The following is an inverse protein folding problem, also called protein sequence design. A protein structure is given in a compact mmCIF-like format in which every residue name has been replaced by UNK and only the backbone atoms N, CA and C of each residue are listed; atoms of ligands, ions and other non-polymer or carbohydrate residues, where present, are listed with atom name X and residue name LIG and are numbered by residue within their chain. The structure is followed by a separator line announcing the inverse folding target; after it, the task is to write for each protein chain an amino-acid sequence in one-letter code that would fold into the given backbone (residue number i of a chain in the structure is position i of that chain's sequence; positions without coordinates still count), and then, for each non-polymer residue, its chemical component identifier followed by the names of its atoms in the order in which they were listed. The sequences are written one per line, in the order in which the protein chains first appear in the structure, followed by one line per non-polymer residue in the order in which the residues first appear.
data_IF_637385877676
#
_entry.id   IF_637385877676
#
_cell.length_a   1.000
_cell.length_b   1.000
_cell.length_c   1.000
_cell.angle_alpha   90.00
_cell.angle_beta   90.00
_cell.angle_gamma   90.00
#
_symmetry.space_group_name_H-M   'P 1'
#
loop_
_entity.id
_entity.type
_entity.pdbx_description
1 polymer ?
#
# COMPACT_ATOMS: atom_id res chain seq x y z
N UNK A 1 16.51 -21.77 32.67
CA UNK A 1 15.79 -21.62 31.17
C UNK A 1 16.72 -20.61 30.06
N UNK A 2 16.82 -21.16 29.15
CA UNK A 2 18.11 -20.33 28.62
C UNK A 2 17.28 -19.61 27.27
N UNK A 3 16.33 -18.72 27.43
CA UNK A 3 15.63 -17.61 26.51
C UNK A 3 16.62 -16.97 25.56
N UNK A 4 16.78 -18.30 24.24
CA UNK A 4 17.20 -18.12 23.01
C UNK A 4 16.47 -17.13 22.14
N UNK A 5 16.91 -15.58 22.34
CA UNK A 5 16.63 -14.67 21.69
C UNK A 5 16.71 -15.01 19.96
N UNK A 6 15.64 -15.13 19.25
CA UNK A 6 15.73 -15.62 18.09
C UNK A 6 16.37 -14.87 17.52
N UNK A 7 17.76 -15.40 16.04
CA UNK A 7 18.64 -14.72 15.23
C UNK A 7 17.80 -13.24 14.74
N UNK A 8 18.02 -12.60 13.98
CA UNK A 8 18.01 -11.22 13.43
C UNK A 8 17.91 -11.85 12.16
N UNK A 9 17.02 -12.05 11.55
CA UNK A 9 16.57 -12.73 10.12
C UNK A 9 16.56 -11.00 9.36
N UNK A 10 17.66 -11.00 8.56
CA UNK A 10 17.76 -9.74 7.43
C UNK A 10 16.45 -9.87 6.97
N UNK A 11 15.91 -8.26 6.60
CA UNK A 11 14.41 -8.09 5.80
C UNK A 11 14.59 -8.77 4.37
N UNK A 12 13.75 -9.73 3.76
CA UNK A 12 13.77 -9.96 2.86
C UNK A 12 12.97 -9.54 1.68
N UNK A 13 12.19 -8.48 2.33
CA UNK A 13 11.36 -7.46 1.36
C UNK A 13 12.13 -6.30 1.22
N UNK A 14 11.97 -6.28 -0.22
CA UNK A 14 12.76 -4.59 -1.10
C UNK A 14 11.80 -3.04 -0.82
N UNK A 15 11.60 -2.43 -0.35
CA UNK A 15 10.86 -1.05 -0.92
C UNK A 15 11.76 -0.30 -1.31
N UNK A 16 11.13 0.05 -2.57
CA UNK A 16 11.03 1.38 -3.50
C UNK A 16 10.28 2.41 -3.28
N UNK A 17 10.91 3.33 -2.78
CA UNK A 17 10.16 4.97 -2.34
C UNK A 17 10.24 5.82 -4.01
N UNK A 18 9.15 6.29 -3.72
CA UNK A 18 8.67 7.10 -4.66
C UNK A 18 9.96 8.90 -4.65
N UNK A 19 10.57 8.95 -5.65
CA UNK A 19 9.73 8.84 -6.81
C UNK A 19 11.04 7.93 -7.94
N UNK A 20 11.91 6.79 -6.86
CA UNK A 20 12.97 6.12 -7.36
C UNK A 20 12.05 5.17 -8.11
N UNK A 21 12.80 5.25 -9.47
CA UNK A 21 12.62 4.50 -10.58
C UNK A 21 12.46 2.86 -10.97
N UNK A 22 11.34 2.44 -11.44
CA UNK A 22 10.84 1.24 -11.21
C UNK A 22 11.86 -0.18 -12.62
N UNK A 23 13.24 0.72 -13.07
CA UNK A 23 13.69 -0.60 -13.39
C UNK A 23 14.23 -1.69 -12.96
N UNK A 24 13.85 -1.93 -11.73
CA UNK A 24 14.45 -3.48 -10.88
C UNK A 24 13.19 -4.16 -10.13
N UNK A 25 12.07 -3.56 -10.48
CA UNK A 25 10.72 -4.74 -9.89
C UNK A 25 11.33 -5.72 -10.16
N UNK A 26 11.60 -6.84 -9.27
CA UNK A 26 11.90 -8.17 -9.58
C UNK A 26 10.67 -8.98 -9.72
N UNK A 27 10.83 -10.20 -10.35
CA UNK A 27 9.95 -11.16 -10.66
C UNK A 27 9.24 -11.26 -9.39
N UNK A 28 9.20 -10.54 -8.31
CA UNK A 28 8.88 -11.46 -6.72
C UNK A 28 7.22 -10.36 -6.79
N UNK A 29 6.54 -11.27 -6.01
CA UNK A 29 4.99 -10.78 -5.47
C UNK A 29 5.27 -8.84 -4.96
N UNK A 30 4.75 -7.83 -5.69
CA UNK A 30 4.65 -6.75 -5.51
C UNK A 30 3.41 -5.82 -4.90
N UNK A 31 3.56 -4.64 -3.74
CA UNK A 31 2.18 -4.05 -2.87
C UNK A 31 2.60 -3.00 -3.12
N UNK A 32 1.47 -2.44 -3.28
CA UNK A 32 1.35 -0.39 -3.41
C UNK A 32 0.74 -0.45 -1.74
N UNK A 33 1.08 0.62 -1.39
CA UNK A 33 0.70 1.62 0.08
C UNK A 33 0.21 2.62 -0.49
N UNK A 34 -0.75 2.53 -0.98
CA UNK A 34 -1.92 3.72 -1.13
C UNK A 34 -2.80 3.84 0.36
N UNK A 35 -3.22 5.72 0.67
CA UNK A 35 -3.69 5.88 1.88
C UNK A 35 -3.33 7.09 2.40
N UNK A 36 -3.51 7.55 3.63
CA UNK A 36 -3.54 8.65 4.02
C UNK A 36 -2.64 9.12 4.15
N UNK A 37 -1.63 10.37 4.32
CA UNK A 37 -0.33 10.70 4.99
C UNK A 37 -0.73 10.96 6.10
N UNK A 38 -0.31 9.66 7.05
CA UNK A 38 0.22 10.29 8.88
C UNK A 38 1.37 10.94 9.09
N UNK A 39 0.80 11.81 10.01
CA UNK A 39 2.64 12.18 10.53
C UNK A 39 4.03 11.12 10.66
N UNK A 40 5.41 11.77 10.62
CA UNK A 40 6.12 11.11 10.26
C UNK A 40 6.35 10.17 11.15
N UNK A 41 6.10 10.46 12.93
CA UNK A 41 6.22 9.44 13.96
C UNK A 41 5.12 8.58 14.23
N UNK A 42 4.25 8.64 13.20
CA UNK A 42 2.97 7.31 13.58
C UNK A 42 2.76 6.92 12.22
N UNK A 43 3.96 6.84 11.47
CA UNK A 43 3.74 6.33 9.80
C UNK A 43 3.10 4.70 9.73
N UNK A 44 2.03 4.89 9.75
CA UNK A 44 0.98 3.72 9.39
C UNK A 44 2.12 2.20 8.15
N UNK A 45 2.20 3.23 7.38
CA UNK A 45 3.40 2.59 6.08
C UNK A 45 4.89 1.83 6.95
N UNK A 46 5.19 2.24 8.24
CA UNK A 46 6.49 1.92 9.03
C UNK A 46 6.43 0.34 9.57
N UNK A 47 4.90 0.19 10.21
CA UNK A 47 4.37 -0.46 11.21
C UNK A 47 4.03 -1.57 9.76
N UNK A 48 3.33 -1.26 8.63
CA UNK A 48 3.01 -2.55 7.42
C UNK A 48 4.42 -2.72 7.31
N UNK A 49 5.51 -2.33 6.15
CA UNK A 49 6.49 -2.85 5.77
C UNK A 49 7.25 -3.47 6.99
N UNK A 50 7.50 -3.29 8.06
CA UNK A 50 7.62 -4.01 8.94
C UNK A 50 7.02 -5.67 9.58
N UNK A 51 5.94 -5.81 9.28
CA UNK A 51 5.18 -6.76 9.68
C UNK A 51 5.32 -7.98 8.00
N UNK A 52 6.05 -7.04 6.89
CA UNK A 52 6.18 -7.84 5.92
C UNK A 52 7.18 -7.84 5.29
N UNK A 53 8.12 -7.55 6.36
CA UNK A 53 9.52 -7.36 6.19
C UNK A 53 10.10 -8.95 5.67
N UNK A 54 9.87 -9.96 6.61
CA UNK A 54 9.98 -11.38 6.27
C UNK A 54 9.89 -11.99 5.19
N UNK A 55 9.39 -11.30 4.28
CA UNK A 55 8.62 -11.99 2.57
C UNK A 55 9.45 -11.28 1.44
N UNK A 56 9.85 -12.10 0.54
CA UNK A 56 10.76 -11.66 -0.54
C UNK A 56 10.22 -11.14 -1.69
N UNK A 57 9.15 -10.28 -1.29
CA UNK A 57 8.93 -8.89 -1.84
C UNK A 57 9.12 -7.41 -2.27
N UNK A 58 8.73 -6.99 -3.11
CA UNK A 58 8.55 -5.69 -3.14
C UNK A 58 7.54 -4.71 -2.76
N UNK A 59 7.59 -3.74 -2.04
CA UNK A 59 6.72 -2.42 -1.72
C UNK A 59 7.17 -1.15 -1.87
N UNK A 60 6.19 -1.00 -2.85
CA UNK A 60 6.25 0.27 -3.12
C UNK A 60 5.23 1.39 -2.49
N UNK A 61 6.08 2.03 -1.63
CA UNK A 61 6.03 3.02 -1.09
C UNK A 61 5.77 5.08 -1.73
N UNK A 62 3.92 5.17 -2.02
CA UNK A 62 4.36 6.68 -2.13
C UNK A 62 4.92 7.96 -1.93
N UNK A 63 5.39 7.34 -0.37
CA UNK A 63 5.31 8.69 0.81
C UNK A 63 6.85 9.73 0.21
N UNK A 64 6.30 10.24 -0.06
CA UNK A 64 7.76 11.32 -0.88
C UNK A 64 8.38 12.39 0.18
N UNK A 65 9.68 12.05 0.34
CA UNK A 65 10.18 12.92 1.80
C UNK A 65 10.51 14.23 1.14
N UNK A 66 10.57 14.62 0.08
CA UNK A 66 11.06 16.02 -0.20
C UNK A 66 9.60 17.01 -1.02
N UNK A 67 8.39 16.69 -0.85
CA UNK A 67 7.28 16.94 -0.92
C UNK A 67 7.34 18.57 0.08
N UNK A 68 6.74 19.41 -0.29
CA UNK A 68 6.09 20.43 0.58
C UNK A 68 5.18 21.62 0.06
N UNK A 69 4.74 22.22 0.38
CA UNK A 69 3.48 23.03 0.25
C UNK A 69 3.60 23.99 -1.18
N UNK A 70 4.86 23.88 -1.45
CA UNK A 70 5.36 24.77 -3.31
C UNK A 70 4.34 23.95 -4.27
N UNK A 71 4.73 22.65 -3.87
CA UNK A 71 3.70 21.92 -4.97
C UNK A 71 2.39 22.16 -5.43
N UNK A 72 2.04 22.25 -7.02
CA UNK A 72 0.90 22.42 -7.22
C UNK A 72 0.19 21.52 -7.80
N UNK A 73 -1.20 20.82 -7.56
CA UNK A 73 -1.63 19.80 -7.89
C UNK A 73 -2.12 20.47 -9.79
N UNK A 74 -1.50 20.05 -10.55
CA UNK A 74 -0.98 20.85 -11.51
C UNK A 74 -0.65 20.05 -12.73
N UNK A 75 -0.81 19.52 -13.93
CA UNK A 75 -0.11 19.01 -14.71
C UNK A 75 1.53 20.09 -15.62
N UNK A 76 1.06 20.98 -14.99
CA UNK A 76 2.34 22.12 -15.10
C UNK A 76 3.47 21.75 -14.43
N UNK A 77 3.30 21.52 -13.07
CA UNK A 77 4.30 21.67 -11.92
C UNK A 77 5.07 19.72 -12.13
N UNK A 78 6.26 19.58 -12.33
CA UNK A 78 7.17 19.04 -13.03
C UNK A 78 7.25 17.79 -12.20
N UNK A 79 6.89 18.37 -10.56
CA UNK A 79 7.01 17.08 -9.23
C UNK A 79 5.63 16.93 -8.55
N UNK A 80 4.43 17.53 -9.02
CA UNK A 80 3.64 16.97 -9.40
C UNK A 80 3.19 15.57 -10.25
N UNK A 81 3.48 16.17 -11.60
CA UNK A 81 3.73 15.17 -12.20
C UNK A 81 4.22 13.67 -12.61
N UNK A 82 5.54 14.15 -11.83
CA UNK A 82 6.61 12.95 -11.58
C UNK A 82 5.63 12.04 -10.39
N UNK A 83 5.36 12.25 -9.74
CA UNK A 83 5.17 11.76 -8.28
C UNK A 83 3.57 11.04 -9.16
N UNK A 84 2.93 11.51 -9.46
CA UNK A 84 1.39 11.04 -9.96
C UNK A 84 1.56 9.84 -11.21
N UNK A 85 2.63 10.19 -12.04
CA UNK A 85 2.86 9.31 -12.77
C UNK A 85 3.59 8.24 -12.18
N UNK A 86 4.48 7.91 -11.26
CA UNK A 86 5.53 7.03 -10.42
C UNK A 86 3.75 6.64 -9.74
N UNK A 87 2.97 6.70 -9.02
CA UNK A 87 1.71 6.24 -8.30
C UNK A 87 1.17 5.61 -9.30
N UNK A 88 0.87 5.99 -10.25
CA UNK A 88 -0.14 5.60 -11.46
C UNK A 88 0.35 4.30 -11.61
N UNK A 89 1.88 4.56 -12.16
CA UNK A 89 2.52 2.91 -12.45
C UNK A 89 2.96 2.16 -11.46
N UNK A 90 3.13 2.52 -10.23
CA UNK A 90 3.06 1.38 -9.35
C UNK A 90 2.09 0.26 -9.18
N UNK A 91 0.31 1.23 -9.34
CA UNK A 91 -0.65 0.82 -9.07
C UNK A 91 -1.02 0.00 -10.49
N UNK A 92 -0.66 0.22 -11.78
CA UNK A 92 -0.48 -1.03 -12.47
C UNK A 92 0.52 -2.32 -12.32
N UNK A 93 1.57 -1.93 -11.64
CA UNK A 93 2.69 -2.79 -11.51
C UNK A 93 2.05 -4.02 -10.54
N UNK A 94 1.46 -3.13 -9.78
CA UNK A 94 1.39 -4.21 -8.34
C UNK A 94 0.48 -5.36 -8.23
N UNK A 95 0.83 -6.56 -7.98
CA UNK A 95 -0.28 -7.83 -7.29
C UNK A 95 -1.44 -7.43 -6.49
N UNK A 96 -0.78 -6.67 -5.29
CA UNK A 96 -1.73 -6.04 -4.32
C UNK A 96 -1.63 -4.83 -4.43
N UNK A 97 -3.12 -4.12 -4.10
CA UNK A 97 -3.01 -2.71 -3.66
C UNK A 97 -3.53 -2.81 -2.05
N UNK A 98 -2.82 -1.88 -1.32
CA UNK A 98 -3.71 -1.54 -0.01
C UNK A 98 -3.83 -0.38 -0.07
N UNK A 99 -4.72 -0.27 0.87
CA UNK A 99 -5.90 1.67 0.98
C UNK A 99 -6.18 1.49 2.36
N UNK A 100 -5.61 1.82 3.08
CA UNK A 100 -5.93 2.93 4.07
C UNK A 100 -6.04 4.40 4.29
N UNK A 101 -7.33 4.34 4.70
CA UNK A 101 -7.95 5.87 4.71
C UNK A 101 -7.49 6.12 6.14
N UNK A 102 -7.81 6.04 7.15
CA UNK A 102 -7.24 6.16 8.37
C UNK A 102 -8.90 7.05 8.78
N UNK A 103 -8.94 6.90 10.22
CA UNK A 103 -10.06 7.75 11.15
C UNK A 103 -9.98 9.49 10.66
N UNK A 104 -11.01 10.80 10.49
CA UNK A 104 -11.05 12.00 10.38
C UNK A 104 -10.31 12.42 9.28
N UNK A 105 -10.13 11.34 8.06
CA UNK A 105 -9.21 11.88 7.21
C UNK A 105 -10.48 12.08 5.72
N UNK A 106 -10.23 12.93 4.30
CA UNK A 106 -10.76 12.82 3.38
C UNK A 106 -10.28 12.03 2.43
N UNK A 107 -8.52 11.88 2.72
CA UNK A 107 -8.55 10.87 1.62
C UNK A 107 -8.18 10.89 0.35
N UNK A 108 -8.97 11.86 -0.66
CA UNK A 108 -9.80 12.06 -1.66
C UNK A 108 -8.57 10.85 -3.04
N UNK A 109 -7.33 11.45 -3.07
CA UNK A 109 -6.83 10.92 -4.01
C UNK A 109 -6.57 9.18 -3.60
N UNK A 110 -6.87 9.00 -2.50
CA UNK A 110 -6.38 7.71 -2.08
C UNK A 110 -7.94 6.48 -2.42
N UNK A 111 -8.79 7.62 -2.56
CA UNK A 111 -10.05 7.06 -2.66
C UNK A 111 -10.23 7.09 -4.72
N UNK A 112 -9.59 7.89 -5.23
CA UNK A 112 -9.11 7.77 -6.50
C UNK A 112 -8.66 6.70 -7.15
N UNK A 113 -7.52 6.23 -6.02
CA UNK A 113 -6.24 4.72 -6.64
C UNK A 113 -6.97 3.64 -6.35
N UNK A 114 -8.33 3.72 -5.43
CA UNK A 114 -8.48 2.48 -5.41
C UNK A 114 -9.76 2.47 -6.07
N UNK A 115 -10.57 3.01 -6.61
CA UNK A 115 -11.37 3.08 -7.35
C UNK A 115 -10.62 2.73 -9.13
N UNK A 116 -9.50 3.12 -9.35
CA UNK A 116 -8.67 2.94 -10.33
C UNK A 116 -8.00 1.42 -10.18
N UNK A 117 -7.79 1.05 -9.30
CA UNK A 117 -7.10 -0.35 -8.89
C UNK A 117 -8.29 -1.07 -9.18
N UNK A 118 -9.69 -0.94 -8.85
CA UNK A 118 -11.07 -1.58 -8.88
C UNK A 118 -11.35 -1.82 -9.91
N UNK A 119 -10.73 -1.18 -11.22
CA UNK A 119 -11.36 -1.00 -11.94
C UNK A 119 -10.45 -1.52 -13.31
N UNK A 120 -8.99 -1.74 -12.84
CA UNK A 120 -8.23 -2.71 -13.53
C UNK A 120 -8.35 -4.37 -12.67
N UNK A 121 -9.59 -4.64 -11.90
CA UNK A 121 -9.63 -5.61 -11.69
C UNK A 121 -8.31 -6.59 -10.27
N UNK A 122 -7.58 -5.46 -9.85
CA UNK A 122 -6.20 -5.73 -9.31
C UNK A 122 -7.12 -6.31 -7.42
N UNK A 123 -6.04 -7.21 -6.97
CA UNK A 123 -6.39 -7.67 -5.51
C UNK A 123 -6.13 -6.12 -4.91
N UNK A 124 -7.75 -5.90 -4.01
CA UNK A 124 -7.31 -4.92 -2.72
C UNK A 124 -7.82 -5.41 -1.53
N UNK A 125 -6.93 -4.54 -0.57
CA UNK A 125 -6.97 -4.99 0.70
C UNK A 125 -7.47 -3.36 1.47
N UNK A 126 -8.82 -3.31 1.65
CA UNK A 126 -8.93 -1.71 3.07
C UNK A 126 -9.11 -1.72 4.04
N UNK A 127 -8.57 -1.21 4.36
CA UNK A 127 -8.36 -0.22 5.73
C UNK A 127 -9.51 0.96 5.76
N UNK A 128 -10.78 0.56 6.11
CA UNK A 128 -11.79 2.32 6.23
C UNK A 128 -12.47 2.29 7.42
N UNK A 129 -11.72 2.87 8.49
CA UNK A 129 -12.14 2.79 9.94
C UNK A 129 -13.41 3.81 10.25
N UNK A 130 -13.99 3.80 11.23
CA UNK A 130 -15.09 4.56 11.53
C UNK A 130 -14.65 6.20 11.55
N UNK A 131 -15.65 7.17 10.73
CA UNK A 131 -15.56 8.29 10.84
C UNK A 131 -14.35 8.83 9.76
N UNK A 132 -14.14 7.79 8.78
CA UNK A 132 -13.51 8.43 7.36
C UNK A 132 -14.74 8.64 6.62
N UNK A 133 -14.42 9.86 5.91
CA UNK A 133 -15.63 10.77 5.21
C UNK A 133 -16.43 10.29 4.56
N UNK A 134 -16.26 9.35 3.60
CA UNK A 134 -16.79 8.73 2.55
C UNK A 134 -17.15 7.06 2.61
N UNK A 135 -16.81 6.68 3.85
CA UNK A 135 -17.10 5.31 4.47
C UNK A 135 -18.29 4.82 4.04
N UNK A 136 -19.16 5.10 3.90
CA UNK A 136 -20.39 4.43 3.19
C UNK A 136 -20.23 4.68 1.87
N UNK A 137 -19.44 4.82 1.08
CA UNK A 137 -19.21 4.55 0.02
C UNK A 137 -18.29 3.54 -0.75
N UNK A 138 -17.48 3.46 0.27
CA UNK A 138 -16.02 2.60 0.49
C UNK A 138 -16.94 1.20 0.64
N UNK A 139 -17.83 1.06 1.54
CA UNK A 139 -18.57 -0.13 1.99
C UNK A 139 -19.45 -0.59 1.07
N UNK A 140 -20.28 0.07 0.37
CA UNK A 140 -21.13 0.15 -0.56
C UNK A 140 -20.27 -0.43 -2.08
N UNK A 141 -19.34 -0.05 -2.33
CA UNK A 141 -18.80 -0.19 -3.52
C UNK A 141 -17.86 -1.66 -3.09
N UNK A 142 -16.74 -1.59 -2.41
CA UNK A 142 -16.06 -2.42 -2.55
C UNK A 142 -17.43 -4.07 -1.78
N UNK A 143 -18.27 -4.00 -0.93
CA UNK A 143 -19.14 -5.02 -0.90
C UNK A 143 -19.84 -5.53 -2.28
N UNK A 144 -20.47 -4.32 -3.21
CA UNK A 144 -20.77 -5.16 -5.06
C UNK A 144 -19.78 -5.54 -5.47
N UNK A 145 -18.97 -5.56 -5.46
CA UNK A 145 -17.95 -6.06 -5.64
C UNK A 145 -17.34 -7.14 -5.68
N UNK A 146 -17.61 -7.62 -4.26
CA UNK A 146 -16.87 -8.95 -3.78
C UNK A 146 -15.90 -8.55 -2.74
N UNK A 147 -15.11 -7.22 -2.73
CA UNK A 147 -13.68 -6.90 -1.75
C UNK A 147 -14.39 -6.62 -0.43
N UNK A 148 -13.22 -7.17 0.60
CA UNK A 148 -13.36 -6.86 2.25
C UNK A 148 -12.71 -5.66 2.06
N UNK A 149 -13.77 -5.24 3.17
CA UNK A 149 -13.50 -3.98 3.96
C UNK A 149 -12.91 -3.99 5.62
N UNK A 150 -11.69 -3.68 6.03
CA UNK A 150 -11.55 -4.01 7.70
C UNK A 150 -11.80 -2.85 8.46
N UNK A 151 -12.18 -2.51 9.24
CA UNK A 151 -12.49 -1.08 10.08
C UNK A 151 -11.35 -1.11 11.66
N UNK A 152 -10.51 -1.97 11.73
CA UNK A 152 -9.37 -2.13 12.47
C UNK A 152 -8.09 -2.56 11.49
N UNK A 153 -7.22 -1.62 12.16
CA UNK A 153 -6.04 -2.02 11.74
C UNK A 153 -5.17 -2.49 11.47
N UNK A 154 -4.79 -3.82 12.92
CA UNK A 154 -4.87 -4.71 13.25
C UNK A 154 -4.89 -5.93 12.09
N UNK A 155 -6.31 -6.14 11.97
CA UNK A 155 -7.23 -7.06 11.16
C UNK A 155 -6.95 -6.82 9.47
N UNK A 156 -6.90 -5.46 9.26
CA UNK A 156 -6.30 -4.85 8.28
C UNK A 156 -4.82 -5.60 7.75
N UNK A 157 -3.66 -5.40 8.83
CA UNK A 157 -2.25 -5.69 8.48
C UNK A 157 -2.24 -7.24 8.68
N UNK A 158 -2.68 -8.08 9.14
CA UNK A 158 -2.95 -9.48 9.20
C UNK A 158 -4.00 -9.66 7.62
N UNK A 159 -4.62 -9.12 7.09
CA UNK A 159 -5.10 -9.75 6.02
C UNK A 159 -4.42 -9.42 4.72
N UNK A 160 -3.24 -7.79 4.62
CA UNK A 160 -2.39 -8.00 3.92
C UNK A 160 -1.39 -9.11 3.97
N UNK A 161 -0.91 -9.48 5.16
CA UNK A 161 0.28 -10.54 5.47
C UNK A 161 -0.47 -11.29 4.53
N UNK A 162 -1.54 -12.29 5.31
CA UNK A 162 -2.00 -12.91 4.44
C UNK A 162 -1.85 -13.58 2.55
N UNK A 163 -2.45 -12.25 1.98
CA UNK A 163 -2.40 -12.31 0.87
C UNK A 163 -1.22 -12.01 0.32
N UNK A 164 0.01 -11.37 1.19
CA UNK A 164 1.28 -11.45 0.08
C UNK A 164 2.03 -12.79 0.48
N UNK A 165 1.35 -13.71 1.63
CA UNK A 165 2.14 -14.72 1.54
C UNK A 165 1.09 -15.93 0.64
N UNK A 166 0.43 -15.37 0.24
CA UNK A 166 -0.51 -16.25 -0.44
C UNK A 166 -0.27 -16.14 -2.17
N UNK A 167 0.61 -14.61 -2.14
CA UNK A 167 1.16 -14.69 -3.46
C UNK A 167 2.73 -15.11 -3.71
N UNK A 168 3.39 -15.13 -2.53
CA UNK A 168 5.15 -15.56 -2.47
C UNK A 168 4.49 -17.21 -2.81
N UNK A 169 3.97 -18.06 -2.36
CA UNK A 169 3.83 -18.99 -2.33
C UNK A 169 2.88 -20.01 -4.00
N UNK A 170 2.59 -18.79 -4.77
CA UNK A 170 1.78 -19.07 -5.74
C UNK A 170 3.19 -19.35 -6.68
N UNK A 171 4.43 -18.00 -7.10
CA UNK A 171 5.36 -17.77 -7.68
C UNK A 171 6.56 -18.93 -7.38
N UNK A 172 6.43 -19.83 -6.20
CA UNK A 172 6.96 -20.43 -5.65
C UNK A 172 6.68 -22.21 -6.39
N UNK A 173 5.56 -22.31 -7.32
CA UNK A 173 5.20 -23.54 -7.85
C UNK A 173 4.76 -23.62 -9.19
N UNK A 174 5.16 -21.96 -9.74
CA UNK A 174 5.48 -21.57 -11.24
C UNK A 174 6.84 -21.36 -11.76
N UNK A 175 7.92 -22.00 -10.74
CA UNK A 175 9.36 -22.13 -11.25
C UNK A 175 9.68 -23.62 -11.13
#
# INVERSE_FOLDING_TARGET
MSSTIPPNIPPKATTIQAPTPLTSITQTPTIFLSGYISHPDACWRNHLTTALSHLPITILNPLRRDWDSTWKNSPSDPKFVEQTSWELECLERADLVVVNFGSLTSAPISLMEMGFALGMKKRVVVCCPEGYYYRGNVQVMCGRLGYEVFEGFEEFVGAVVRSMEGLVGKDALEE
#
